data_IF_507545318840
#
_entry.id   IF_507545318840
#
_cell.length_a   1.000
_cell.length_b   1.000
_cell.length_c   1.000
_cell.angle_alpha   90.00
_cell.angle_beta   90.00
_cell.angle_gamma   90.00
#
_symmetry.space_group_name_H-M   'P 1'
#
loop_
_entity.id
_entity.type
_entity.pdbx_description
1 polymer ?
#
# COMPACT_ATOMS: atom_id res chain seq x y z
N UNK A 1 -18.33 6.98 -3.95
CA UNK A 1 -18.35 8.18 -3.75
C UNK A 1 -18.75 9.18 -4.49
N UNK A 2 -20.12 9.58 -3.86
CA UNK A 2 -21.10 10.19 -5.22
C UNK A 2 -20.61 11.22 -6.17
N UNK A 3 -20.65 11.26 -7.73
CA UNK A 3 -20.74 12.57 -8.49
C UNK A 3 -21.42 13.51 -7.87
N UNK A 4 -22.44 13.87 -7.46
CA UNK A 4 -23.24 14.93 -7.37
C UNK A 4 -22.65 15.44 -5.69
N UNK A 5 -21.71 14.98 -5.14
CA UNK A 5 -20.83 15.60 -3.58
C UNK A 5 -19.93 16.28 -4.45
N UNK A 6 -19.22 15.93 -5.42
CA UNK A 6 -18.36 16.69 -6.14
C UNK A 6 -18.79 17.86 -7.19
N UNK A 7 -19.78 18.11 -7.65
CA UNK A 7 -20.47 18.75 -8.41
C UNK A 7 -20.89 20.07 -7.58
N UNK A 8 -21.63 19.87 -6.34
CA UNK A 8 -21.64 20.42 -5.24
C UNK A 8 -20.52 21.09 -4.61
N UNK A 9 -19.54 20.98 -4.30
CA UNK A 9 -18.55 21.54 -3.81
C UNK A 9 -17.89 22.31 -4.99
N UNK A 10 -18.02 22.12 -6.53
CA UNK A 10 -17.38 22.47 -7.03
C UNK A 10 -18.12 24.01 -7.39
N UNK A 11 -19.65 24.04 -7.08
CA UNK A 11 -20.64 25.29 -7.82
C UNK A 11 -20.42 25.87 -6.64
N UNK A 12 -20.53 25.46 -5.15
CA UNK A 12 -19.66 26.49 -3.84
C UNK A 12 -18.93 27.54 -4.09
N UNK A 13 -17.85 26.63 -4.26
CA UNK A 13 -16.51 26.96 -4.43
C UNK A 13 -16.09 28.52 -5.88
N UNK A 14 -16.75 27.81 -7.13
CA UNK A 14 -17.17 29.23 -8.04
C UNK A 14 -18.01 29.90 -7.84
N UNK A 15 -18.38 30.12 -7.37
CA UNK A 15 -19.94 31.03 -6.60
C UNK A 15 -18.89 32.29 -5.12
N UNK A 16 -18.28 31.63 -4.58
CA UNK A 16 -17.21 32.42 -3.63
C UNK A 16 -16.16 33.05 -4.32
N UNK A 17 -15.33 32.81 -5.57
CA UNK A 17 -14.36 33.51 -6.19
C UNK A 17 -15.46 34.20 -6.82
N UNK A 18 -16.49 34.30 -7.33
CA UNK A 18 -17.05 35.42 -8.33
C UNK A 18 -17.38 36.32 -7.41
N UNK A 19 -18.20 36.54 -6.50
CA UNK A 19 -18.61 36.87 -5.44
C UNK A 19 -17.24 38.47 -4.91
N UNK A 20 -16.66 37.88 -5.52
CA UNK A 20 -14.57 39.15 -5.52
C UNK A 20 -14.28 39.52 -6.34
N UNK A 21 -15.03 39.43 -7.56
CA UNK A 21 -14.09 40.18 -9.01
C UNK A 21 -14.99 40.88 -9.78
N UNK A 22 -14.64 42.16 -9.87
CA UNK A 22 -15.35 42.56 -11.38
C UNK A 22 -14.66 42.27 -12.22
N UNK A 23 -15.44 42.55 -13.11
CA UNK A 23 -15.82 42.01 -14.83
C UNK A 23 -14.10 42.23 -14.93
N UNK A 24 -13.58 41.48 -15.53
CA UNK A 24 -12.25 42.16 -16.20
C UNK A 24 -12.69 42.38 -17.62
N UNK A 25 -12.20 43.49 -18.09
CA UNK A 25 -12.71 44.01 -19.32
C UNK A 25 -12.06 43.18 -20.76
N UNK A 26 -12.84 42.20 -21.21
CA UNK A 26 -12.08 41.81 -22.52
C UNK A 26 -11.93 42.99 -23.25
N UNK A 27 -11.00 43.38 -23.54
CA UNK A 27 -10.44 44.68 -24.34
C UNK A 27 -10.49 43.37 -26.21
N UNK A 28 -10.98 43.67 -26.48
CA UNK A 28 -11.40 43.36 -28.32
C UNK A 28 -10.48 42.72 -29.21
N UNK A 29 -9.62 41.48 -29.59
CA UNK A 29 -9.28 41.55 -31.15
C UNK A 29 -9.70 42.03 -31.78
N UNK A 30 -9.20 42.34 -32.83
CA UNK A 30 -9.77 42.53 -34.76
C UNK A 30 -9.86 41.26 -34.82
N UNK A 31 -11.63 41.40 -35.65
CA UNK A 31 -12.55 40.54 -36.07
C UNK A 31 -11.59 39.08 -36.79
N UNK A 32 -10.50 39.58 -37.39
CA UNK A 32 -9.59 38.43 -38.18
C UNK A 32 -9.17 37.19 -37.50
N UNK A 33 -8.71 37.77 -36.27
CA UNK A 33 -8.39 37.38 -34.91
C UNK A 33 -9.44 36.40 -34.05
N UNK A 34 -10.95 36.24 -34.20
CA UNK A 34 -11.37 36.02 -33.19
C UNK A 34 -11.74 34.29 -33.49
N UNK A 35 -11.58 34.04 -34.64
CA UNK A 35 -11.81 32.56 -35.05
C UNK A 35 -10.49 31.89 -34.30
N UNK A 36 -9.25 32.48 -34.42
CA UNK A 36 -8.23 31.36 -34.00
C UNK A 36 -8.29 31.73 -32.38
N UNK A 37 -8.36 32.66 -31.82
CA UNK A 37 -9.03 32.69 -30.51
C UNK A 37 -9.84 31.23 -29.98
N UNK A 38 -10.78 31.60 -30.53
CA UNK A 38 -12.25 30.71 -30.35
C UNK A 38 -11.40 29.05 -30.46
N UNK A 39 -11.04 28.13 -31.69
CA UNK A 39 -10.09 27.71 -31.70
C UNK A 39 -8.66 27.31 -30.77
N UNK A 40 -8.33 28.70 -30.07
CA UNK A 40 -7.25 28.20 -29.34
C UNK A 40 -7.79 27.61 -27.81
N UNK A 41 -8.84 28.89 -27.58
CA UNK A 41 -9.91 28.11 -26.26
C UNK A 41 -10.38 26.76 -26.50
N UNK A 42 -10.77 26.33 -27.60
CA UNK A 42 -11.03 25.08 -27.60
C UNK A 42 -9.85 23.72 -27.48
N UNK A 43 -8.78 24.26 -27.95
CA UNK A 43 -7.46 23.56 -28.09
C UNK A 43 -7.12 23.75 -26.02
N UNK A 44 -7.09 24.34 -25.73
CA UNK A 44 -6.90 24.77 -24.10
C UNK A 44 -8.00 23.99 -23.13
N UNK A 45 -9.53 23.86 -23.67
CA UNK A 45 -10.19 23.19 -23.07
C UNK A 45 -9.68 21.32 -23.48
N UNK A 46 -9.15 21.13 -24.59
CA UNK A 46 -8.64 19.60 -25.03
C UNK A 46 -7.72 19.38 -24.06
N UNK A 47 -6.26 20.19 -23.64
CA UNK A 47 -5.05 20.14 -22.98
C UNK A 47 -5.95 20.12 -21.41
N UNK A 48 -6.84 21.04 -21.16
CA UNK A 48 -7.10 21.02 -19.95
C UNK A 48 -8.39 19.67 -19.37
N UNK A 49 -8.92 19.00 -19.89
CA UNK A 49 -9.55 17.40 -20.37
C UNK A 49 -8.25 16.73 -19.92
N UNK A 50 -7.06 16.97 -20.78
CA UNK A 50 -6.12 15.79 -20.64
C UNK A 50 -5.04 15.63 -19.20
N UNK A 51 -5.61 16.80 -18.49
CA UNK A 51 -4.71 17.44 -17.37
C UNK A 51 -5.64 16.77 -15.77
N UNK A 52 -7.17 17.22 -16.52
CA UNK A 52 -7.67 16.81 -15.48
C UNK A 52 -9.07 15.61 -14.82
N UNK A 53 -8.97 15.30 -16.68
CA UNK A 53 -9.59 14.11 -16.48
C UNK A 53 -11.64 14.67 -16.78
N UNK A 54 -11.70 16.07 -16.67
CA UNK A 54 -12.72 16.12 -17.09
C UNK A 54 -13.32 16.15 -18.67
N UNK A 55 -14.86 16.38 -18.65
CA UNK A 55 -15.62 16.02 -19.59
C UNK A 55 -14.99 17.57 -20.96
N UNK A 56 -14.73 17.53 -22.39
CA UNK A 56 -14.90 18.22 -23.21
C UNK A 56 -15.63 19.87 -22.61
N UNK A 57 -17.45 19.18 -22.53
CA UNK A 57 -18.20 20.32 -22.70
C UNK A 57 -17.46 21.16 -21.13
N UNK A 58 -17.40 20.62 -20.09
CA UNK A 58 -17.17 20.52 -18.43
C UNK A 58 -16.29 21.36 -18.93
N UNK A 59 -15.21 20.97 -19.54
CA UNK A 59 -13.60 22.13 -19.42
C UNK A 59 -13.89 23.37 -20.59
N UNK A 60 -14.59 23.02 -21.33
CA UNK A 60 -15.16 25.10 -22.27
C UNK A 60 -15.68 25.78 -20.70
N UNK A 61 -16.91 24.61 -19.89
CA UNK A 61 -17.83 25.57 -19.22
C UNK A 61 -17.10 26.32 -18.37
N UNK A 62 -15.83 25.39 -17.81
CA UNK A 62 -14.50 26.16 -16.34
C UNK A 62 -14.24 27.42 -17.52
N UNK A 63 -13.18 27.19 -18.32
CA UNK A 63 -12.93 28.28 -19.07
C UNK A 63 -13.66 29.20 -19.22
N UNK A 64 -14.92 29.19 -19.92
CA UNK A 64 -15.83 30.16 -20.32
C UNK A 64 -16.12 31.10 -18.43
N UNK A 65 -16.39 29.82 -17.61
CA UNK A 65 -16.40 31.04 -16.04
C UNK A 65 -15.53 31.66 -15.56
N UNK A 66 -14.30 30.95 -15.66
CA UNK A 66 -12.79 31.71 -15.68
C UNK A 66 -12.62 33.09 -16.09
N UNK A 67 -13.67 33.54 -17.31
CA UNK A 67 -13.57 34.49 -18.03
C UNK A 67 -14.71 35.03 -18.14
N UNK A 68 -15.41 34.69 -16.92
CA UNK A 68 -16.82 36.00 -16.15
C UNK A 68 -18.17 35.63 -17.22
N UNK A 69 -18.41 34.47 -18.21
CA UNK A 69 -19.43 34.00 -19.36
C UNK A 69 -20.23 33.17 -18.51
N UNK A 70 -20.83 33.42 -18.40
CA UNK A 70 -22.34 32.34 -17.69
C UNK A 70 -22.01 30.49 -18.70
N UNK A 71 -21.42 30.98 -20.00
CA UNK A 71 -21.50 28.91 -20.84
C UNK A 71 -20.97 29.52 -21.97
N UNK A 72 -20.06 28.70 -22.47
CA UNK A 72 -19.17 28.50 -23.36
C UNK A 72 -20.11 28.78 -24.66
N UNK A 73 -21.22 28.81 -24.72
CA UNK A 73 -22.05 29.34 -25.84
C UNK A 73 -21.81 30.92 -25.71
N UNK A 74 -22.29 31.80 -24.61
CA UNK A 74 -22.35 33.04 -24.26
C UNK A 74 -21.15 33.74 -24.83
N UNK A 75 -19.58 32.54 -24.12
CA UNK A 75 -18.38 33.13 -24.63
C UNK A 75 -17.84 33.18 -25.87
N UNK A 76 -19.04 32.60 -26.68
CA UNK A 76 -18.90 32.70 -27.76
C UNK A 76 -19.27 33.02 -28.87
N UNK A 77 -20.29 33.59 -28.47
CA UNK A 77 -21.08 34.55 -29.00
C UNK A 77 -20.57 35.73 -28.94
N UNK A 78 -20.03 36.30 -27.65
CA UNK A 78 -19.67 37.51 -27.67
C UNK A 78 -18.30 37.33 -28.30
N UNK A 79 -17.50 36.62 -28.00
CA UNK A 79 -16.31 36.79 -28.94
C UNK A 79 -16.77 36.88 -30.75
N UNK A 80 -17.35 35.61 -31.24
CA UNK A 80 -18.28 36.35 -32.28
C UNK A 80 -19.18 37.61 -32.79
N UNK A 81 -19.11 38.47 -32.41
CA UNK A 81 -20.07 39.26 -32.10
C UNK A 81 -18.74 40.75 -31.57
N UNK A 82 -17.35 40.43 -31.79
CA UNK A 82 -16.46 41.92 -30.96
C UNK A 82 -16.20 42.34 -32.39
N UNK A 83 -16.81 43.21 -32.59
CA UNK A 83 -16.53 44.08 -33.96
C UNK A 83 -15.16 44.84 -34.07
N UNK A 84 -13.47 45.00 -33.71
CA UNK A 84 -12.35 45.62 -34.29
C UNK A 84 -12.05 46.49 -32.78
N UNK A 85 -10.60 46.07 -32.26
CA UNK A 85 -9.74 46.50 -32.25
C UNK A 85 -9.66 46.69 -30.66
N UNK A 86 -10.14 45.24 -30.03
CA UNK A 86 -9.53 45.34 -28.27
C UNK A 86 -8.95 44.30 -28.04
N UNK A 87 -7.91 44.43 -27.34
CA UNK A 87 -7.12 43.03 -26.81
C UNK A 87 -7.83 42.57 -25.90
N UNK A 88 -7.87 40.87 -25.65
CA UNK A 88 -7.67 40.39 -24.73
C UNK A 88 -7.21 40.45 -23.74
N UNK A 89 -6.84 41.05 -22.17
CA UNK A 89 -5.87 41.24 -21.53
C UNK A 89 -6.89 40.37 -20.41
N UNK A 90 -5.85 39.58 -20.60
CA UNK A 90 -6.25 38.42 -19.57
C UNK A 90 -5.15 38.56 -18.00
N UNK A 91 -5.52 38.83 -17.50
CA UNK A 91 -5.03 39.29 -16.44
C UNK A 91 -4.62 38.34 -15.54
N UNK A 92 -3.50 38.43 -14.02
CA UNK A 92 -3.13 37.66 -13.15
C UNK A 92 -4.52 36.83 -12.74
N UNK A 93 -5.73 37.41 -12.57
CA UNK A 93 -6.92 36.62 -12.25
C UNK A 93 -7.34 35.82 -12.94
N UNK A 94 -6.44 35.66 -14.11
CA UNK A 94 -7.66 34.60 -15.32
C UNK A 94 -6.63 33.46 -14.81
N UNK A 95 -5.59 33.77 -14.46
CA UNK A 95 -4.51 32.40 -14.69
C UNK A 95 -5.24 31.58 -13.10
N UNK A 96 -5.85 32.51 -11.86
CA UNK A 96 -6.27 31.91 -10.90
C UNK A 96 -7.54 31.63 -11.20
N UNK A 97 -8.33 31.98 -11.85
CA UNK A 97 -9.59 31.62 -12.04
C UNK A 97 -9.62 30.20 -12.64
N UNK A 98 -8.57 29.76 -13.16
CA UNK A 98 -8.48 28.73 -13.94
C UNK A 98 -7.54 27.42 -12.89
N UNK A 99 -7.47 28.17 -11.89
CA UNK A 99 -7.01 26.77 -10.75
C UNK A 99 -8.10 25.84 -9.96
N UNK A 100 -9.41 26.10 -10.47
CA UNK A 100 -10.39 25.66 -9.44
C UNK A 100 -10.78 23.87 -10.35
N UNK A 101 -10.16 23.82 -11.80
CA UNK A 101 -10.69 22.70 -12.41
C UNK A 101 -8.85 21.96 -12.23
N UNK A 102 -7.91 22.89 -12.05
CA UNK A 102 -6.68 22.08 -12.03
C UNK A 102 -6.65 21.16 -10.24
N UNK A 103 -6.93 22.02 -9.24
CA UNK A 103 -7.22 21.97 -7.76
C UNK A 103 -8.27 20.52 -7.96
N UNK A 104 -8.90 20.06 -8.22
CA UNK A 104 -9.83 19.19 -8.23
C UNK A 104 -9.02 17.97 -8.86
N UNK A 105 -8.35 17.88 -9.49
CA UNK A 105 -7.32 16.50 -9.96
C UNK A 105 -6.37 16.38 -8.51
N UNK A 106 -5.25 17.80 -8.51
CA UNK A 106 -4.33 18.20 -7.49
C UNK A 106 -4.61 17.87 -6.17
N UNK A 107 -5.73 18.59 -5.68
CA UNK A 107 -6.50 18.68 -4.17
C UNK A 107 -6.89 17.22 -3.79
N UNK A 108 -6.88 16.32 -4.40
CA UNK A 108 -7.25 14.84 -3.87
C UNK A 108 -5.81 14.14 -3.16
N UNK A 109 -4.35 14.83 -3.94
CA UNK A 109 -3.70 14.26 -3.11
C UNK A 109 -2.22 15.24 -3.97
N UNK A 110 -1.85 16.15 -3.56
CA UNK A 110 -1.34 17.06 -3.47
C UNK A 110 0.43 17.02 -3.69
N UNK A 111 0.20 15.73 -3.11
CA UNK A 111 1.88 15.03 -2.73
C UNK A 111 2.00 13.82 -3.35
N UNK A 112 0.85 13.73 -4.92
CA UNK A 112 1.17 12.68 -5.59
C UNK A 112 1.55 13.19 -6.59
N UNK A 113 2.90 12.53 -7.60
CA UNK A 113 3.67 13.23 -8.83
C UNK A 113 2.76 13.37 -9.83
N UNK A 114 2.68 14.24 -10.37
CA UNK A 114 1.89 14.14 -11.60
C UNK A 114 1.81 13.28 -13.01
N UNK A 115 1.09 12.45 -13.64
CA UNK A 115 1.47 11.87 -14.47
C UNK A 115 1.94 12.45 -16.05
N UNK A 116 2.74 11.50 -16.28
CA UNK A 116 3.41 12.44 -17.95
C UNK A 116 2.74 13.24 -18.59
N UNK A 117 1.26 12.56 -19.18
CA UNK A 117 0.53 12.89 -19.79
C UNK A 117 -0.12 14.55 -19.08
N UNK A 118 -0.51 14.39 -17.85
CA UNK A 118 -0.80 15.83 -16.70
C UNK A 118 0.27 16.57 -17.28
N UNK A 119 1.82 16.24 -17.00
CA UNK A 119 2.52 17.69 -17.54
C UNK A 119 2.25 17.79 -18.50
N UNK A 120 2.78 17.38 -19.65
CA UNK A 120 2.33 17.45 -21.35
C UNK A 120 0.86 18.19 -21.34
N UNK A 121 -0.16 17.96 -20.87
CA UNK A 121 -1.24 18.62 -20.88
C UNK A 121 -1.28 20.05 -20.23
N UNK A 122 -0.73 20.28 -19.25
CA UNK A 122 -0.33 21.34 -18.55
C UNK A 122 0.25 22.44 -19.39
N UNK A 123 1.17 21.93 -19.94
CA UNK A 123 2.66 22.87 -20.31
C UNK A 123 1.95 23.63 -21.42
N UNK A 124 1.30 22.48 -22.61
CA UNK A 124 0.60 22.78 -23.58
C UNK A 124 -0.27 23.57 -23.58
N UNK A 125 -1.80 23.58 -22.13
CA UNK A 125 -2.41 24.16 -21.82
C UNK A 125 -1.96 25.82 -21.22
N UNK A 126 -0.89 25.54 -20.62
CA UNK A 126 -0.32 26.85 -20.32
C UNK A 126 0.17 28.00 -21.48
N UNK A 127 0.78 26.78 -22.57
CA UNK A 127 1.56 27.46 -23.54
C UNK A 127 0.23 27.81 -24.73
N UNK A 128 -1.05 27.74 -24.82
CA UNK A 128 -2.26 28.14 -25.45
C UNK A 128 -2.46 29.69 -24.38
N UNK A 129 -2.47 29.29 -23.68
CA UNK A 129 -3.06 31.03 -22.86
C UNK A 129 -2.00 31.66 -22.51
N UNK A 130 -0.92 31.74 -22.45
CA UNK A 130 0.19 32.46 -22.82
C UNK A 130 0.05 33.18 -24.08
N UNK A 131 0.10 32.36 -25.32
CA UNK A 131 -0.13 33.21 -26.52
C UNK A 131 -1.51 34.04 -26.72
N UNK A 132 -2.66 33.93 -25.58
CA UNK A 132 -3.69 34.52 -25.52
C UNK A 132 -3.75 35.72 -24.44
N UNK A 133 -3.35 35.48 -23.18
CA UNK A 133 -2.78 36.25 -21.51
C UNK A 133 -1.58 37.41 -22.39
N UNK A 134 -0.84 36.97 -22.82
CA UNK A 134 0.20 37.57 -22.99
C UNK A 134 1.62 37.31 -22.07
N UNK A 135 1.18 36.37 -21.20
CA UNK A 135 1.87 35.79 -20.06
C UNK A 135 2.68 34.93 -20.65
N UNK A 136 4.43 34.98 -20.06
CA UNK A 136 5.26 33.37 -20.36
C UNK A 136 4.15 32.10 -20.03
N UNK A 137 4.74 31.08 -20.35
CA UNK A 137 3.88 29.91 -20.21
C UNK A 137 4.55 29.29 -18.97
N UNK A 138 5.72 29.19 -18.54
CA UNK A 138 6.36 29.29 -17.24
C UNK A 138 5.95 30.36 -15.97
N UNK A 139 4.99 31.14 -16.04
CA UNK A 139 5.11 32.24 -15.14
C UNK A 139 3.15 31.46 -14.91
N UNK A 140 2.83 31.18 -15.92
CA UNK A 140 1.62 30.36 -15.38
C UNK A 140 1.39 29.08 -15.13
N UNK A 141 2.18 28.61 -15.14
CA UNK A 141 2.69 27.06 -14.72
C UNK A 141 3.07 27.32 -12.89
N UNK A 142 3.79 28.27 -12.98
CA UNK A 142 4.52 28.64 -11.92
C UNK A 142 2.97 29.05 -10.83
N UNK A 143 2.41 29.65 -11.00
CA UNK A 143 1.42 30.66 -10.20
C UNK A 143 0.30 30.09 -10.29
N UNK A 144 -0.17 28.47 -11.20
CA UNK A 144 -0.94 27.51 -10.81
C UNK A 144 -0.19 26.56 -9.74
N UNK A 145 0.69 26.15 -10.26
CA UNK A 145 1.90 25.15 -8.73
C UNK A 145 1.70 25.95 -7.72
N UNK A 146 2.09 26.80 -7.06
CA UNK A 146 2.46 27.58 -6.06
C UNK A 146 1.52 27.59 -5.16
N UNK A 147 0.01 27.60 -5.63
CA UNK A 147 -1.28 27.75 -5.03
C UNK A 147 -1.59 26.04 -4.72
N UNK A 148 -1.51 25.69 -5.27
CA UNK A 148 -1.84 24.20 -5.56
C UNK A 148 -1.01 23.10 -4.58
N UNK A 149 0.23 23.62 -4.42
CA UNK A 149 1.84 22.74 -4.18
C UNK A 149 2.36 23.17 -3.26
N UNK A 150 1.19 23.75 -1.85
CA UNK A 150 2.28 24.58 -1.16
C UNK A 150 3.80 25.24 -1.30
N UNK A 151 3.62 26.26 -2.12
CA UNK A 151 4.98 27.33 -2.66
C UNK A 151 6.17 26.21 -3.47
N UNK A 152 5.35 25.23 -4.37
CA UNK A 152 6.38 24.65 -4.86
C UNK A 152 6.33 25.20 -6.66
N UNK A 153 7.66 25.16 -7.31
CA UNK A 153 7.46 26.12 -8.13
C UNK A 153 7.17 24.63 -9.27
N UNK A 154 6.98 25.02 -10.90
CA UNK A 154 6.32 23.94 -11.41
C UNK A 154 8.03 23.15 -12.06
N UNK A 155 9.03 23.87 -11.49
CA UNK A 155 10.58 23.05 -11.96
C UNK A 155 10.46 22.24 -10.97
N UNK A 156 10.21 22.07 -10.32
CA UNK A 156 10.11 21.80 -8.32
C UNK A 156 9.50 20.13 -8.81
N UNK A 157 7.68 20.57 -8.89
CA UNK A 157 6.96 19.42 -9.36
C UNK A 157 7.13 18.92 -10.20
N UNK A 158 7.48 19.53 -11.67
CA UNK A 158 8.16 18.32 -12.41
C UNK A 158 9.70 17.48 -12.77
N UNK A 159 10.67 18.10 -11.75
CA UNK A 159 12.13 17.45 -11.24
C UNK A 159 11.34 16.36 -10.51
N UNK A 160 10.02 16.89 -9.29
CA UNK A 160 9.94 15.54 -8.29
C UNK A 160 9.19 14.60 -8.99
N UNK A 161 8.33 14.71 -10.29
CA UNK A 161 7.37 13.74 -11.35
C UNK A 161 8.87 12.88 -11.81
N UNK A 162 9.36 13.69 -12.27
CA UNK A 162 10.84 12.50 -13.14
C UNK A 162 11.71 11.67 -12.22
N UNK A 163 11.84 12.81 -11.10
CA UNK A 163 12.62 11.72 -10.06
C UNK A 163 12.38 10.22 -9.67
N UNK A 164 10.51 10.57 -9.57
CA UNK A 164 9.74 9.67 -8.91
C UNK A 164 9.56 8.66 -10.09
N UNK A 165 9.59 9.36 -11.19
CA UNK A 165 9.61 7.90 -12.63
C UNK A 165 10.92 7.06 -12.60
N UNK A 166 11.70 7.89 -11.70
CA UNK A 166 13.54 7.20 -11.88
C UNK A 166 13.52 6.17 -10.84
N UNK A 167 13.03 6.88 -9.47
CA UNK A 167 12.95 5.86 -8.52
C UNK A 167 12.45 4.91 -8.34
N UNK A 168 13.20 3.61 -7.77
CA UNK A 168 12.42 2.26 -7.51
C UNK A 168 11.34 2.55 -6.57
N UNK A 169 10.32 1.51 -7.05
CA UNK A 169 9.27 1.52 -6.24
C UNK A 169 9.18 1.51 -4.26
N UNK A 170 10.72 0.60 -4.34
CA UNK A 170 11.59 0.45 -3.07
C UNK A 170 12.85 -0.03 -2.79
N UNK A 171 13.21 0.46 -1.61
CA UNK A 171 14.56 0.66 -1.36
C UNK A 171 14.72 0.19 -0.10
N UNK A 172 15.86 -0.18 0.18
CA UNK A 172 16.55 -0.17 1.74
C UNK A 172 17.62 0.41 2.26
N UNK A 173 16.89 1.40 3.39
CA UNK A 173 18.08 2.31 3.82
C UNK A 173 18.69 1.66 4.99
N UNK A 174 20.09 1.35 4.71
CA UNK A 174 20.61 1.31 6.03
C UNK A 174 20.75 2.29 7.20
N UNK A 175 20.20 2.29 8.53
CA UNK A 175 21.03 2.98 9.51
C UNK A 175 22.16 2.69 9.82
N UNK A 176 23.80 3.85 9.39
CA UNK A 176 25.25 3.59 10.05
C UNK A 176 24.98 3.33 11.51
N UNK A 177 24.45 4.01 11.72
CA UNK A 177 24.76 4.35 13.69
C UNK A 177 23.72 3.74 14.61
N UNK A 178 22.62 3.48 13.85
CA UNK A 178 21.38 2.49 14.48
C UNK A 178 20.89 1.19 13.68
N UNK A 179 21.53 0.36 13.30
CA UNK A 179 21.49 -0.76 12.59
C UNK A 179 20.39 -1.34 12.68
N UNK A 180 19.44 -1.42 13.77
CA UNK A 180 18.24 -1.60 14.14
C UNK A 180 17.10 -0.56 13.36
N UNK A 181 17.92 0.64 13.00
CA UNK A 181 16.59 1.14 12.07
C UNK A 181 16.73 1.10 10.52
N UNK A 182 17.43 0.31 10.04
CA UNK A 182 17.66 -0.19 8.88
C UNK A 182 16.17 -1.09 8.41
N UNK A 183 15.38 -0.12 7.39
CA UNK A 183 14.17 -0.44 6.46
C UNK A 183 14.10 -0.55 5.63
N UNK A 184 13.01 -0.99 4.84
CA UNK A 184 12.70 -0.88 3.42
C UNK A 184 11.79 0.32 3.62
N UNK A 185 11.53 1.31 2.35
CA UNK A 185 11.17 2.37 2.60
C UNK A 185 10.54 2.53 0.53
N UNK A 186 9.46 2.65 1.00
CA UNK A 186 8.37 2.66 0.10
C UNK A 186 8.29 4.55 -1.05
N UNK A 187 8.26 4.57 -2.32
CA UNK A 187 8.24 5.76 -2.89
C UNK A 187 6.48 5.91 -2.61
N UNK A 188 6.63 7.42 -2.98
CA UNK A 188 5.02 7.90 -2.97
C UNK A 188 4.23 7.38 -4.16
N UNK A 189 5.29 6.95 -5.10
CA UNK A 189 3.96 6.49 -6.30
C UNK A 189 4.01 4.54 -6.06
N UNK A 190 4.65 4.17 -4.69
CA UNK A 190 4.41 2.74 -4.50
C UNK A 190 2.97 3.22 -3.20
N UNK A 191 2.91 4.18 -2.18
CA UNK A 191 2.41 4.30 -1.31
C UNK A 191 0.93 4.32 -2.31
N UNK A 192 0.66 5.26 -3.21
CA UNK A 192 -0.33 5.89 -3.95
C UNK A 192 -1.35 3.93 -4.60
N UNK A 193 -0.47 3.25 -4.94
CA UNK A 193 -0.48 1.51 -5.04
C UNK A 193 -1.54 1.11 -4.66
N UNK A 194 -0.92 1.43 -2.99
CA UNK A 194 -0.98 0.69 -1.79
C UNK A 194 -2.69 1.02 -1.29
N UNK A 195 -2.68 2.77 -1.60
CA UNK A 195 -4.13 3.12 -0.89
C UNK A 195 -5.03 2.93 -1.85
N UNK A 196 -5.16 2.94 -3.34
CA UNK A 196 -5.52 2.34 -3.91
C UNK A 196 -5.76 0.23 -4.26
N UNK A 197 -5.05 -0.10 -3.63
CA UNK A 197 -5.43 -1.42 -3.55
C UNK A 197 -6.36 -1.57 -2.43
N UNK A 198 -6.06 -0.87 -0.92
CA UNK A 198 -6.47 -0.97 -0.24
C UNK A 198 -8.23 -0.59 0.13
N UNK A 199 -8.43 0.38 -0.90
CA UNK A 199 -9.35 1.27 -1.26
C UNK A 199 -10.57 0.11 -1.95
N UNK A 200 -9.82 -1.14 -2.36
CA UNK A 200 -11.03 -2.31 -2.59
C UNK A 200 -11.44 -3.06 -1.60
N UNK A 201 -10.90 -3.37 -0.66
CA UNK A 201 -11.05 -3.97 0.25
C UNK A 201 -11.97 -3.13 0.95
N UNK A 202 -12.99 -4.50 1.77
CA UNK A 202 -14.29 -4.00 2.40
C UNK A 202 -13.67 -3.32 3.64
N UNK A 203 -14.66 -1.99 4.30
CA UNK A 203 -14.49 -1.68 5.82
C UNK A 203 -14.37 -2.11 7.07
N UNK A 204 -15.57 -3.48 6.88
CA UNK A 204 -15.29 -4.19 7.90
C UNK A 204 -15.55 -5.94 7.12
N UNK A 205 -15.36 -6.94 7.70
CA UNK A 205 -15.56 -8.32 7.49
C UNK A 205 -14.66 -8.63 6.19
N UNK A 206 -14.58 -10.23 6.17
CA UNK A 206 -13.72 -10.84 5.08
C UNK A 206 -14.31 -10.67 3.88
N UNK A 207 -13.30 -10.58 2.94
CA UNK A 207 -13.82 -10.92 1.87
C UNK A 207 -14.39 -11.77 0.91
N UNK A 208 -15.94 -11.35 0.40
CA UNK A 208 -16.18 -12.41 -0.39
C UNK A 208 -15.87 -13.12 -1.32
N UNK A 209 -15.79 -14.24 -1.90
CA UNK A 209 -15.25 -15.00 -3.00
C UNK A 209 -14.79 -13.49 -4.52
N UNK A 210 -16.32 -13.17 -4.74
CA UNK A 210 -16.30 -12.16 -6.15
C UNK A 210 -15.68 -10.70 -5.66
N UNK A 211 -15.55 -10.36 -4.79
CA UNK A 211 -14.53 -9.46 -4.13
C UNK A 211 -13.18 -9.67 -4.02
N UNK A 212 -12.44 -11.18 -4.00
CA UNK A 212 -11.37 -12.11 -3.87
C UNK A 212 -11.19 -11.63 -5.17
N UNK A 213 -11.44 -12.19 -6.12
CA UNK A 213 -11.36 -12.19 -7.49
C UNK A 213 -10.91 -11.11 -7.74
N UNK A 214 -11.98 -9.88 -8.01
CA UNK A 214 -11.46 -8.21 -8.23
C UNK A 214 -9.96 -8.21 -7.91
N UNK A 215 -10.36 -8.00 -6.75
CA UNK A 215 -9.34 -7.84 -5.69
C UNK A 215 -7.90 -8.55 -6.24
N UNK A 216 -7.66 -10.10 -6.59
CA UNK A 216 -6.15 -10.33 -7.31
C UNK A 216 -6.49 -10.13 -8.67
N UNK A 217 -7.60 -9.83 -9.57
CA UNK A 217 -7.50 -9.63 -10.74
C UNK A 217 -6.72 -8.32 -10.98
N UNK A 218 -7.17 -7.26 -9.87
CA UNK A 218 -6.28 -5.51 -10.10
C UNK A 218 -5.10 -5.95 -9.94
N UNK A 219 -4.40 -6.45 -8.93
CA UNK A 219 -3.01 -6.81 -8.19
C UNK A 219 -2.77 -7.67 -9.53
N UNK A 220 -3.05 -8.61 -9.99
CA UNK A 220 -2.38 -8.93 -11.45
C UNK A 220 -1.54 -8.43 -12.23
N UNK A 221 -3.01 -7.44 -12.65
CA UNK A 221 -3.04 -6.74 -13.91
C UNK A 221 -1.53 -5.30 -13.63
N UNK A 222 -2.05 -4.89 -11.89
CA UNK A 222 -1.05 -3.86 -11.53
C UNK A 222 0.76 -4.37 -11.83
N UNK A 223 0.51 -5.87 -11.47
CA UNK A 223 2.40 -6.46 -11.43
C UNK A 223 2.57 -6.69 -12.54
N UNK A 224 2.08 -7.05 -13.53
CA UNK A 224 2.52 -7.08 -14.87
C UNK A 224 2.96 -5.64 -15.52
N UNK A 225 2.32 -4.41 -15.04
CA UNK A 225 2.92 -3.34 -15.30
C UNK A 225 3.82 -2.35 -14.24
N UNK A 226 3.95 -3.14 -13.39
CA UNK A 226 4.68 -2.78 -12.20
C UNK A 226 5.23 -3.79 -11.40
N UNK A 227 5.99 -4.81 -11.81
CA UNK A 227 6.61 -5.83 -11.22
C UNK A 227 7.27 -5.54 -9.52
N UNK A 228 7.71 -4.40 -9.65
CA UNK A 228 8.20 -4.05 -8.11
C UNK A 228 7.15 -3.41 -7.41
N UNK A 229 6.14 -3.53 -7.64
CA UNK A 229 5.48 -3.08 -6.47
C UNK A 229 4.93 -4.18 -5.24
N UNK A 230 5.94 -4.62 -4.41
CA UNK A 230 6.36 -5.08 -3.64
C UNK A 230 5.37 -6.09 -2.61
N UNK A 231 4.11 -4.56 -2.03
CA UNK A 231 3.00 -4.70 -1.15
C UNK A 231 1.99 -5.30 -1.76
N UNK A 232 1.81 -5.11 -3.32
CA UNK A 232 0.83 -5.81 -3.92
C UNK A 232 1.11 -7.53 -4.61
N UNK A 233 2.20 -7.63 -3.90
CA UNK A 233 3.08 -8.85 -4.39
C UNK A 233 2.77 -10.00 -3.26
N UNK A 234 2.97 -9.31 -1.46
CA UNK A 234 2.68 -9.91 -0.57
C UNK A 234 1.05 -10.25 -0.01
N UNK A 235 -0.09 -9.47 -0.95
CA UNK A 235 -1.09 -9.02 -0.90
C UNK A 235 -1.46 -10.52 -1.86
N UNK A 236 -1.21 -10.17 -2.67
CA UNK A 236 -1.58 -11.46 -3.81
C UNK A 236 -1.17 -12.93 -3.30
N UNK A 237 0.23 -12.52 -2.70
CA UNK A 237 0.49 -14.05 -1.89
C UNK A 237 -0.18 -14.91 -0.74
N UNK A 238 -0.59 -13.60 0.28
CA UNK A 238 -1.52 -14.20 1.04
C UNK A 238 -2.93 -14.35 0.68
N UNK A 239 -3.77 -13.81 -0.09
CA UNK A 239 -4.92 -14.17 -1.14
C UNK A 239 -4.98 -15.29 -1.28
N UNK A 240 -4.49 -15.60 -2.24
CA UNK A 240 -4.14 -17.13 -3.10
C UNK A 240 -3.87 -18.23 -1.77
N UNK A 241 -2.71 -18.37 -0.72
CA UNK A 241 -2.67 -19.14 -0.05
C UNK A 241 -3.79 -19.44 0.75
N UNK A 242 -4.78 -18.31 1.28
CA UNK A 242 -5.95 -18.48 2.23
C UNK A 242 -7.15 -19.51 1.18
N UNK A 243 -6.88 -19.76 0.30
CA UNK A 243 -8.08 -20.73 -0.86
C UNK A 243 -7.34 -21.79 -0.76
N UNK A 244 -5.91 -21.79 -0.85
CA UNK A 244 -4.69 -22.98 -1.28
C UNK A 244 -4.65 -23.25 -2.79
N UNK A 245 -4.56 -21.90 -3.62
CA UNK A 245 -4.32 -21.94 -5.25
C UNK A 245 -2.25 -21.92 -4.82
N UNK A 246 -2.20 -23.06 -5.60
CA UNK A 246 -0.68 -23.39 -5.91
C UNK A 246 -0.09 -22.09 -6.30
N UNK A 247 -0.72 -20.88 -6.88
CA UNK A 247 0.51 -20.58 -7.31
C UNK A 247 1.12 -19.48 -6.44
N UNK A 248 0.44 -19.34 -5.06
CA UNK A 248 0.93 -18.63 -3.44
C UNK A 248 2.62 -18.47 -3.53
N UNK A 249 2.49 -19.86 -3.42
CA UNK A 249 4.09 -20.52 -3.41
C UNK A 249 5.13 -20.02 -4.40
N UNK A 250 4.79 -19.45 -5.71
CA UNK A 250 5.66 -19.11 -6.67
C UNK A 250 5.92 -17.56 -6.37
N UNK A 251 4.30 -16.87 -6.11
CA UNK A 251 4.21 -15.81 -5.58
C UNK A 251 5.71 -15.17 -4.56
N UNK A 252 5.13 -16.06 -3.33
CA UNK A 252 5.92 -15.98 -2.25
C UNK A 252 7.16 -15.98 -2.52
N UNK A 253 7.73 -16.91 -3.48
CA UNK A 253 9.41 -17.10 -3.73
C UNK A 253 9.68 -16.14 -5.04
N UNK A 254 9.17 -15.64 -5.65
CA UNK A 254 9.75 -14.27 -6.42
C UNK A 254 9.76 -12.94 -5.27
N UNK A 255 8.48 -12.79 -4.78
CA UNK A 255 8.60 -11.47 -4.00
C UNK A 255 9.49 -11.24 -2.57
N UNK A 256 9.91 -13.10 -2.07
CA UNK A 256 10.49 -12.64 -0.93
C UNK A 256 12.52 -12.39 -1.46
N UNK A 257 12.74 -13.29 -2.95
CA UNK A 257 13.72 -12.88 -3.69
C UNK A 257 13.79 -11.53 -4.00
N UNK A 258 12.69 -10.97 -4.15
CA UNK A 258 12.76 -9.43 -4.64
C UNK A 258 13.06 -8.34 -3.10
N UNK A 259 12.71 -8.65 -2.49
CA UNK A 259 12.67 -8.09 -0.88
C UNK A 259 14.39 -8.10 -0.74
N UNK A 260 14.76 -9.13 -0.89
CA UNK A 260 16.14 -10.02 -0.36
C UNK A 260 17.29 -9.12 -1.17
N UNK A 261 17.08 -9.23 -2.28
CA UNK A 261 17.65 -8.11 -3.53
C UNK A 261 18.24 -6.51 -3.34
N UNK A 262 16.71 -6.10 -2.42
CA UNK A 262 16.97 -4.92 -1.94
C UNK A 262 18.21 -4.69 -0.55
N UNK A 263 18.32 -5.95 0.49
CA UNK A 263 19.03 -5.77 1.28
C UNK A 263 20.53 -5.24 0.83
N UNK A 264 21.53 -5.19 1.29
CA UNK A 264 22.73 -4.58 0.50
C UNK A 264 23.53 -6.35 1.64
N UNK A 265 24.31 -7.10 0.55
CA UNK A 265 25.13 -8.32 0.89
C UNK A 265 25.90 -8.43 2.33
N UNK A 266 26.23 -7.19 2.48
CA UNK A 266 26.92 -7.00 3.83
C UNK A 266 26.22 -6.82 5.05
N UNK A 267 24.89 -6.33 4.87
CA UNK A 267 23.71 -6.11 5.74
C UNK A 267 23.84 -7.14 6.90
N UNK A 268 23.93 -7.29 8.42
CA UNK A 268 24.01 -8.12 9.21
C UNK A 268 22.71 -7.74 10.39
N UNK A 269 22.55 -6.35 10.38
CA UNK A 269 21.76 -6.03 11.15
C UNK A 269 20.79 -6.54 11.59
N UNK A 270 19.32 -5.94 12.22
CA UNK A 270 18.05 -6.42 12.26
C UNK A 270 17.25 -6.31 11.61
N UNK A 271 16.20 -6.34 11.18
CA UNK A 271 14.59 -5.99 10.23
C UNK A 271 13.44 -5.58 11.17
N UNK A 272 13.65 -4.78 11.79
CA UNK A 272 12.39 -4.66 13.01
C UNK A 272 11.54 -4.77 12.45
N UNK A 273 10.28 -5.44 13.29
CA UNK A 273 8.71 -5.23 12.72
C UNK A 273 8.26 -3.80 12.75
N UNK A 274 9.12 -2.83 13.53
CA UNK A 274 8.53 -1.44 13.94
C UNK A 274 8.12 -0.58 12.96
N UNK A 275 9.36 -1.10 11.55
CA UNK A 275 8.86 -0.18 10.25
C UNK A 275 7.73 -1.02 9.69
N UNK A 276 6.34 0.29 9.30
CA UNK A 276 5.44 -0.89 8.45
C UNK A 276 6.12 -1.22 6.85
N UNK A 277 6.53 -0.60 6.15
CA UNK A 277 7.53 -1.76 4.82
C UNK A 277 8.20 -2.92 5.65
N UNK A 278 9.01 -3.13 6.57
CA UNK A 278 9.87 -4.17 7.04
C UNK A 278 8.60 -5.44 7.13
N UNK A 279 7.07 -5.05 7.61
CA UNK A 279 6.11 -6.05 8.48
C UNK A 279 6.03 -6.92 7.25
N UNK A 280 5.92 -6.08 5.73
CA UNK A 280 5.83 -6.55 4.44
C UNK A 280 6.89 -8.51 4.43
N UNK A 281 7.99 -7.57 4.09
CA UNK A 281 8.80 -8.55 4.34
C UNK A 281 8.77 -10.35 5.08
N UNK A 282 8.62 -9.44 6.19
CA UNK A 282 8.21 -10.89 7.86
C UNK A 282 7.20 -11.14 7.23
N UNK A 283 5.81 -10.83 6.97
CA UNK A 283 4.94 -11.28 6.64
C UNK A 283 4.94 -12.66 5.32
N UNK A 284 5.79 -12.06 4.28
CA UNK A 284 6.25 -13.21 3.44
C UNK A 284 6.87 -14.49 3.81
N UNK A 285 7.90 -13.79 4.72
CA UNK A 285 8.83 -15.04 5.55
C UNK A 285 7.98 -16.06 6.47
N UNK A 286 6.85 -15.15 7.16
CA UNK A 286 6.19 -16.12 8.03
C UNK A 286 5.58 -17.09 6.72
N UNK A 287 4.70 -16.27 6.07
CA UNK A 287 3.69 -17.17 5.15
C UNK A 287 4.79 -18.14 4.36
N UNK A 288 5.92 -17.83 4.01
CA UNK A 288 6.76 -19.05 3.32
C UNK A 288 7.24 -20.36 4.61
N UNK A 289 7.12 -19.83 5.63
CA UNK A 289 7.83 -21.12 7.10
C UNK A 289 6.19 -21.51 7.02
N UNK A 290 5.16 -21.10 7.34
CA UNK A 290 4.02 -22.32 7.24
C UNK A 290 3.70 -23.34 5.85
N UNK A 291 4.56 -22.78 4.45
CA UNK A 291 4.42 -23.47 3.27
C UNK A 291 5.06 -24.87 3.43
N UNK A 292 6.45 -24.31 3.72
CA UNK A 292 7.29 -25.10 4.56
C UNK A 292 7.34 -26.45 5.40
N UNK A 293 6.36 -25.61 6.42
CA UNK A 293 5.70 -26.72 7.60
C UNK A 293 4.96 -27.32 7.04
N UNK A 294 3.92 -27.27 6.51
CA UNK A 294 2.78 -27.94 5.56
C UNK A 294 3.07 -28.72 5.04
N UNK A 295 3.95 -28.39 3.52
CA UNK A 295 4.41 -29.48 2.59
C UNK A 295 5.57 -30.13 2.77
N UNK A 296 6.26 -30.16 4.28
CA UNK A 296 7.28 -30.87 4.63
C UNK A 296 7.04 -32.62 5.06
N UNK A 297 7.34 -33.60 3.98
CA UNK A 297 6.86 -34.68 4.27
C UNK A 297 8.36 -35.53 4.85
N UNK A 298 9.24 -34.70 4.58
CA UNK A 298 10.85 -35.52 5.46
C UNK A 298 11.60 -34.35 6.37
N UNK A 299 12.04 -34.79 7.69
CA UNK A 299 13.21 -34.58 8.17
C UNK A 299 13.62 -33.55 7.46
N UNK A 300 14.12 -33.46 6.60
CA UNK A 300 15.59 -32.57 5.54
C UNK A 300 14.38 -31.57 4.88
N UNK A 301 13.66 -31.54 4.99
CA UNK A 301 12.69 -30.06 3.77
C UNK A 301 12.19 -29.57 5.41
N UNK A 302 11.88 -30.01 6.59
CA UNK A 302 11.14 -29.33 7.94
C UNK A 302 12.69 -28.80 8.17
N UNK A 303 13.61 -29.66 8.17
CA UNK A 303 14.67 -28.37 8.62
C UNK A 303 15.38 -26.59 7.70
N UNK A 304 14.71 -27.22 6.57
CA UNK A 304 14.57 -25.77 6.13
C UNK A 304 13.34 -24.82 6.53
N UNK A 305 12.11 -25.39 7.12
CA UNK A 305 11.52 -24.24 7.86
C UNK A 305 12.15 -24.31 9.47
N UNK A 306 12.82 -24.97 9.86
CA UNK A 306 13.88 -24.80 11.11
C UNK A 306 14.88 -23.82 10.49
N UNK A 307 15.57 -23.45 9.71
CA UNK A 307 16.38 -22.51 9.35
C UNK A 307 16.03 -21.03 9.02
N UNK A 308 14.48 -21.22 8.22
CA UNK A 308 14.12 -20.00 7.80
C UNK A 308 13.36 -19.11 9.54
N UNK A 309 12.61 -20.17 10.22
CA UNK A 309 12.08 -19.78 11.30
C UNK A 309 13.52 -19.15 12.49
N UNK A 310 14.88 -19.83 12.90
CA UNK A 310 15.61 -19.29 13.02
C UNK A 310 16.33 -17.89 12.13
N UNK A 311 16.22 -17.48 10.93
CA UNK A 311 16.42 -16.64 10.24
C UNK A 311 15.57 -15.41 10.62
N UNK A 312 14.24 -15.58 10.67
CA UNK A 312 13.34 -14.52 11.53
C UNK A 312 13.64 -14.13 12.44
N UNK A 313 14.24 -15.22 13.47
CA UNK A 313 13.93 -14.91 14.81
C UNK A 313 15.62 -13.41 14.81
N UNK A 314 16.49 -13.81 14.74
CA UNK A 314 17.50 -12.88 14.37
C UNK A 314 17.21 -11.76 13.69
N UNK A 315 16.20 -11.14 12.43
CA UNK A 315 16.40 -10.49 11.54
C UNK A 315 14.96 -9.66 12.61
N UNK A 316 13.88 -9.73 13.70
CA UNK A 316 13.35 -9.36 14.26
C UNK A 316 13.28 -10.23 15.63
N UNK A 317 14.29 -9.80 16.61
CA UNK A 317 14.50 -10.51 17.56
C UNK A 317 12.69 -10.00 18.80
N UNK A 318 12.60 -8.80 18.26
CA UNK A 318 10.89 -8.76 19.26
C UNK A 318 9.69 -9.68 19.08
N UNK A 319 9.93 -10.55 17.58
CA UNK A 319 9.68 -11.77 17.48
C UNK A 319 7.91 -11.17 17.56
N UNK A 320 7.11 -10.37 16.46
CA UNK A 320 5.72 -9.77 16.80
C UNK A 320 4.83 -10.83 16.12
N UNK A 321 5.58 -12.20 15.05
CA UNK A 321 5.04 -13.08 14.78
C UNK A 321 4.49 -14.49 15.52
N UNK A 322 5.46 -14.39 16.60
CA UNK A 322 4.88 -15.86 17.61
C UNK A 322 6.51 -16.49 17.13
N UNK A 323 7.22 -16.33 16.17
CA UNK A 323 8.14 -17.49 15.84
C UNK A 323 8.77 -18.45 16.66
N UNK A 324 9.24 -17.34 18.18
CA UNK A 324 9.16 -17.77 19.39
C UNK A 324 8.87 -18.94 20.27
N UNK A 325 7.40 -19.41 19.71
CA UNK A 325 6.98 -20.04 20.34
C UNK A 325 6.61 -21.62 19.07
N UNK A 326 7.44 -21.09 17.72
CA UNK A 326 7.13 -22.32 16.69
C UNK A 326 8.43 -22.59 16.52
N UNK A 327 9.09 -22.07 16.81
CA UNK A 327 10.79 -22.69 16.58
C UNK A 327 11.25 -23.48 17.65
N UNK A 328 10.78 -23.71 18.77
CA UNK A 328 11.23 -25.29 19.67
C UNK A 328 10.24 -26.34 19.10
N UNK A 329 8.88 -26.04 18.63
CA UNK A 329 8.03 -27.49 17.75
C UNK A 329 8.50 -27.70 16.41
N UNK A 330 8.83 -27.11 15.84
CA UNK A 330 9.52 -27.61 14.36
C UNK A 330 11.23 -27.91 14.83
N UNK A 331 12.02 -27.63 16.07
CA UNK A 331 13.23 -28.32 16.31
C UNK A 331 12.67 -29.68 17.21
N UNK A 332 11.73 -29.97 17.64
CA UNK A 332 11.32 -30.78 18.20
C UNK A 332 11.00 -32.39 16.77
N UNK A 333 9.99 -31.58 15.89
CA UNK A 333 9.81 -32.62 14.78
C UNK A 333 11.35 -32.83 13.49
N UNK A 334 12.13 -32.12 13.99
CA UNK A 334 13.51 -32.65 13.80
C UNK A 334 14.57 -33.42 14.59
N UNK A 335 13.69 -33.21 15.76
CA UNK A 335 14.90 -34.43 16.69
C UNK A 335 15.74 -33.53 17.55
N UNK A 336 15.88 -32.13 17.18
CA UNK A 336 17.12 -31.36 17.91
C UNK A 336 16.50 -31.49 19.52
N UNK A 337 15.75 -31.79 20.17
CA UNK A 337 15.41 -32.00 21.49
C UNK A 337 16.01 -31.31 22.47
N UNK A 338 17.50 -31.38 22.51
CA UNK A 338 18.60 -30.28 23.52
C UNK A 338 18.32 -28.74 22.68
N UNK A 339 18.47 -28.50 21.36
CA UNK A 339 18.09 -27.49 20.65
C UNK A 339 16.69 -26.56 21.04
N UNK A 340 15.87 -27.20 20.75
CA UNK A 340 14.00 -26.90 21.10
C UNK A 340 13.91 -26.79 22.74
N UNK A 341 14.43 -27.20 23.90
CA UNK A 341 14.40 -27.32 25.25
C UNK A 341 15.19 -25.48 25.23
N UNK A 342 16.27 -25.02 24.30
CA UNK A 342 17.28 -24.00 24.90
C UNK A 342 16.43 -22.87 23.82
N UNK A 343 15.58 -23.45 23.52
CA UNK A 343 14.80 -22.35 22.36
C UNK A 343 13.58 -22.18 23.34
N UNK A 344 12.95 -22.93 24.20
CA UNK A 344 12.37 -22.49 24.82
C UNK A 344 12.16 -21.80 25.83
N UNK A 345 13.28 -21.84 26.35
CA UNK A 345 14.18 -20.61 27.55
C UNK A 345 13.72 -19.20 27.08
N UNK A 346 13.96 -19.06 25.69
CA UNK A 346 13.14 -17.27 25.81
C UNK A 346 11.89 -17.28 25.92
N UNK A 347 11.05 -18.23 26.42
CA UNK A 347 9.78 -17.85 26.03
C UNK A 347 9.04 -18.47 27.72
N UNK A 348 10.30 -18.40 28.82
CA UNK A 348 10.23 -19.28 30.17
C UNK A 348 9.41 -18.42 31.27
N UNK A 349 9.43 -17.37 30.86
CA UNK A 349 8.99 -15.82 31.81
C UNK A 349 7.88 -15.61 31.42
N UNK A 350 6.88 -16.20 30.34
CA UNK A 350 5.95 -15.03 29.94
C UNK A 350 4.85 -16.19 30.94
N UNK A 351 4.60 -17.14 30.50
CA UNK A 351 3.82 -17.47 31.72
C UNK A 351 2.17 -17.88 31.26
N UNK A 352 2.37 -17.62 29.74
CA UNK A 352 1.36 -18.00 29.36
C UNK A 352 1.00 -19.58 28.70
N UNK A 353 -0.60 -20.07 28.60
CA UNK A 353 -0.74 -21.26 28.52
C UNK A 353 0.37 -21.68 27.14
N UNK A 354 0.42 -21.09 26.20
CA UNK A 354 0.90 -21.31 25.01
C UNK A 354 2.44 -21.31 25.12
N UNK A 355 3.18 -20.48 25.95
CA UNK A 355 4.31 -20.82 26.49
C UNK A 355 4.60 -21.72 26.82
N UNK A 356 3.92 -22.40 28.04
CA UNK A 356 3.99 -23.58 29.35
C UNK A 356 3.55 -25.13 28.09
N UNK A 357 2.89 -24.46 27.23
CA UNK A 357 2.77 -25.77 26.13
C UNK A 357 3.50 -26.34 25.62
N UNK A 358 4.04 -25.03 25.30
CA UNK A 358 5.92 -25.29 24.60
C UNK A 358 6.60 -25.84 25.40
N UNK A 359 6.87 -25.32 26.23
CA UNK A 359 7.80 -25.53 27.32
C UNK A 359 7.62 -27.25 27.90
N UNK A 360 6.23 -27.50 27.99
CA UNK A 360 5.94 -29.16 28.51
C UNK A 360 6.56 -30.15 27.43
N UNK A 361 6.43 -29.88 25.80
CA UNK A 361 6.62 -30.26 24.79
C UNK A 361 7.87 -30.59 24.72
N UNK A 362 9.22 -29.42 25.34
CA UNK A 362 10.13 -29.51 25.55
C UNK A 362 10.93 -30.17 26.41
N UNK A 363 9.83 -30.24 27.74
CA UNK A 363 10.53 -30.92 28.85
C UNK A 363 10.71 -32.46 28.43
N UNK A 364 9.56 -32.81 27.84
CA UNK A 364 9.10 -34.04 27.78
C UNK A 364 10.19 -34.88 27.39
N UNK A 365 10.61 -34.11 25.92
CA UNK A 365 11.50 -34.45 24.80
C UNK A 365 12.82 -34.71 25.13
N UNK A 366 13.22 -34.36 26.17
CA UNK A 366 14.57 -34.21 27.07
C UNK A 366 14.43 -35.31 28.42
N UNK A 367 13.44 -35.67 28.39
CA UNK A 367 13.15 -36.84 29.55
C UNK A 367 12.76 -35.79 31.28
N UNK A 368 12.35 -34.81 31.40
CA UNK A 368 12.07 -34.13 32.20
C UNK A 368 10.91 -34.11 32.45
N UNK A 369 10.16 -35.08 33.33
CA UNK A 369 8.79 -35.51 33.61
C UNK A 369 8.34 -34.93 34.70
N UNK A 370 8.72 -34.72 35.38
CA UNK A 370 7.91 -33.44 36.53
C UNK A 370 7.88 -31.90 36.05
N UNK A 371 8.83 -31.25 35.25
CA UNK A 371 8.74 -30.15 34.93
C UNK A 371 8.00 -30.26 33.41
N UNK A 372 7.68 -31.27 32.86
CA UNK A 372 6.64 -31.69 32.01
C UNK A 372 5.12 -31.49 32.06
N UNK A 373 4.88 -32.06 33.63
CA UNK A 373 3.66 -32.17 34.29
C UNK A 373 3.25 -30.72 34.68
N UNK A 374 4.14 -30.07 35.45
CA UNK A 374 3.71 -28.56 35.99
C UNK A 374 3.35 -27.87 34.89
N UNK A 375 4.35 -27.89 33.97
CA UNK A 375 3.78 -26.92 32.57
C UNK A 375 2.88 -27.74 31.82
N UNK A 376 2.74 -28.69 32.11
CA UNK A 376 1.32 -29.13 31.11
C UNK A 376 0.19 -28.62 31.59
N UNK A 377 0.08 -28.81 33.04
CA UNK A 377 -1.17 -28.22 33.83
C UNK A 377 -1.59 -27.32 33.63
N UNK A 378 -0.45 -26.36 34.02
CA UNK A 378 -0.26 -24.76 33.27
C UNK A 378 -1.17 -24.56 32.23
N UNK A 379 -0.24 -24.97 30.93
CA UNK A 379 -0.97 -24.77 30.20
C UNK A 379 -2.65 -25.33 30.05
N UNK A 380 -3.14 -26.24 29.95
CA UNK A 380 -4.27 -26.75 30.49
C UNK A 380 -5.50 -25.75 31.45
N UNK A 381 -4.49 -25.38 32.33
CA UNK A 381 -5.41 -24.36 33.03
C UNK A 381 -5.98 -22.67 32.57
N UNK A 382 -4.60 -22.92 31.93
CA UNK A 382 -4.68 -21.55 30.76
C UNK A 382 -5.40 -21.17 29.53
N UNK A 383 -5.17 -22.95 29.09
CA UNK A 383 -5.75 -22.98 27.51
C UNK A 383 -6.85 -24.63 27.78
N UNK A 384 -7.84 -24.59 27.96
CA UNK A 384 -9.11 -25.95 28.30
C UNK A 384 -8.71 -26.63 27.08
N UNK A 385 -9.21 -25.84 25.95
CA UNK A 385 -9.60 -26.31 24.74
C UNK A 385 -8.39 -27.53 24.77
N UNK A 386 -7.35 -27.21 24.83
CA UNK A 386 -6.29 -28.73 24.63
C UNK A 386 -6.51 -30.02 25.44
N UNK A 387 -7.17 -29.52 26.42
CA UNK A 387 -7.56 -31.00 26.94
C UNK A 387 -8.66 -32.01 26.61
N UNK A 388 -9.19 -31.09 26.02
CA UNK A 388 -10.12 -32.31 24.47
C UNK A 388 -9.39 -32.48 23.35
N UNK A 389 -8.63 -32.12 22.90
CA UNK A 389 -7.29 -32.10 21.70
C UNK A 389 -6.60 -33.56 21.91
N UNK A 390 -5.82 -33.20 23.40
CA UNK A 390 -4.77 -34.27 24.02
C UNK A 390 -5.52 -35.48 24.69
N UNK A 391 -6.92 -35.64 25.13
CA UNK A 391 -7.51 -36.79 25.62
C UNK A 391 -8.00 -37.33 24.57
N UNK A 392 -8.67 -36.65 23.56
CA UNK A 392 -9.53 -37.04 22.26
C UNK A 392 -9.45 -37.60 21.07
N UNK A 393 -8.75 -38.61 20.47
CA UNK A 393 -8.05 -39.09 19.07
C UNK A 393 -8.83 -38.98 17.96
N UNK A 394 -10.13 -38.22 18.52
CA UNK A 394 -11.07 -37.92 17.33
C UNK A 394 -11.39 -36.86 17.36
N UNK A 395 -10.50 -35.86 18.03
CA UNK A 395 -10.89 -34.23 18.40
C UNK A 395 -9.99 -33.48 16.92
N UNK A 396 -11.03 -32.71 16.51
CA UNK A 396 -10.95 -31.92 15.45
C UNK A 396 -10.05 -30.69 16.03
N UNK A 397 -9.00 -30.10 15.15
CA UNK A 397 -8.51 -28.55 15.33
C UNK A 397 -9.64 -27.35 15.48
N UNK A 398 -9.99 -26.78 16.48
CA UNK A 398 -11.22 -25.89 17.23
C UNK A 398 -11.21 -24.65 15.26
N UNK A 399 -12.66 -25.30 14.81
CA UNK A 399 -12.70 -24.28 13.71
C UNK A 399 -12.96 -22.81 14.70
N UNK A 400 -11.96 -21.52 14.12
CA UNK A 400 -12.92 -20.22 14.17
C UNK A 400 -12.01 -19.36 15.72
N UNK A 401 -12.42 -18.67 16.10
CA UNK A 401 -12.27 -18.22 17.26
C UNK A 401 -12.72 -18.71 18.17
N UNK A 402 -11.86 -19.30 19.11
CA UNK A 402 -12.14 -19.99 20.18
C UNK A 402 -11.95 -19.06 21.77
N UNK A 403 -11.87 -17.90 21.14
CA UNK A 403 -11.80 -16.63 22.08
C UNK A 403 -10.55 -16.58 23.34
N UNK A 404 -9.41 -17.44 22.08
CA UNK A 404 -8.53 -16.95 23.33
C UNK A 404 -7.65 -16.10 22.58
N UNK A 405 -6.87 -15.67 23.78
CA UNK A 405 -6.06 -13.73 23.75
C UNK A 405 -4.85 -14.27 23.19
N UNK A 406 -3.89 -15.35 23.27
CA UNK A 406 -2.72 -15.53 23.54
C UNK A 406 -1.62 -14.77 22.61
N UNK A 407 -0.48 -14.86 22.82
CA UNK A 407 0.49 -14.24 21.88
C UNK A 407 0.89 -14.82 20.83
N UNK A 408 0.53 -16.09 20.27
CA UNK A 408 0.03 -16.68 19.15
C UNK A 408 -1.28 -15.92 18.34
N UNK A 409 -1.09 -15.24 17.54
CA UNK A 409 -2.20 -14.49 16.74
C UNK A 409 -3.22 -15.44 16.36
N UNK A 410 -2.98 -16.93 16.07
CA UNK A 410 -4.55 -17.31 15.57
C UNK A 410 -4.01 -18.98 16.17
N UNK A 411 -4.71 -19.59 17.16
CA UNK A 411 -4.96 -20.45 17.65
C UNK A 411 -4.88 -22.15 17.05
N UNK A 412 -5.36 -22.09 15.74
CA UNK A 412 -5.14 -23.24 14.79
C UNK A 412 -3.62 -23.00 14.31
N UNK A 413 -3.28 -21.85 13.94
CA UNK A 413 -2.29 -21.62 13.61
C UNK A 413 -0.92 -22.99 14.69
N UNK A 414 -1.43 -22.21 15.91
CA UNK A 414 -0.15 -23.06 16.84
C UNK A 414 -0.97 -24.47 17.17
N UNK A 415 -1.87 -24.52 17.13
CA UNK A 415 -2.67 -26.28 17.05
C UNK A 415 -1.59 -27.14 15.89
N UNK A 416 -2.12 -26.52 14.54
CA UNK A 416 -0.55 -27.08 13.57
C UNK A 416 0.63 -27.33 13.66
N UNK A 417 0.98 -26.62 14.55
CA UNK A 417 3.02 -26.51 15.01
C UNK A 417 2.77 -27.89 16.12
N UNK A 418 2.05 -28.02 17.07
CA UNK A 418 1.81 -28.34 17.78
C UNK A 418 1.35 -30.28 17.78
N UNK A 419 0.07 -30.09 17.13
CA UNK A 419 -0.69 -31.41 16.90
C UNK A 419 0.70 -32.56 16.41
N UNK A 420 1.27 -32.13 15.10
CA UNK A 420 2.58 -33.12 14.67
C UNK A 420 3.64 -33.53 16.07
N UNK A 421 3.47 -32.41 16.75
CA UNK A 421 4.62 -32.63 17.92
C UNK A 421 4.14 -33.43 18.54
N UNK A 422 3.01 -33.14 19.58
CA UNK A 422 2.13 -34.31 20.09
C UNK A 422 2.23 -35.38 19.89
N UNK A 423 1.76 -35.89 18.67
CA UNK A 423 1.75 -37.25 17.84
C UNK A 423 3.12 -37.69 17.84
N UNK A 424 4.30 -37.16 17.52
CA UNK A 424 5.86 -37.66 17.48
C UNK A 424 5.72 -38.48 19.32
N UNK A 425 5.97 -37.39 19.88
CA UNK A 425 6.32 -37.63 21.21
C UNK A 425 5.27 -38.50 22.10
N UNK A 426 3.73 -38.65 21.86
CA UNK A 426 3.39 -39.79 22.41
C UNK A 426 3.65 -40.83 21.71
N UNK A 427 4.15 -41.42 20.36
CA UNK A 427 4.48 -42.28 19.89
C UNK A 427 6.07 -42.74 20.51
N UNK A 428 6.67 -41.96 20.74
CA UNK A 428 7.90 -41.73 21.78
C UNK A 428 7.88 -43.22 23.40
N UNK A 429 6.88 -43.44 23.51
CA UNK A 429 6.02 -44.43 24.29
C UNK A 429 6.65 -44.21 25.79
N UNK A 430 5.59 -43.51 26.27
CA UNK A 430 5.12 -43.47 27.83
C UNK A 430 4.16 -44.54 28.40
#
# INVERSE_FOLDING_TARGET
>A
MNTQSRVSSFDSWSSELASGYTVASIQTTPADFVGELVERIKFSARNLKLATGLKQAEALETISSALAFRNWHELNSHLARATSRQHVALGDEWVLRLQPALVLTLRTNPEVPLKPKQITGLESFATELAKVSGYQAGFILDAVVAKLCSGLSWNQVKARTLLDAQTPLYRFIVDEKYPEDSRFVASDACIALSDRMFGMFPTHGVLNEMQRARVCQWIRKTLEKQPAFLEGGVQLAELLDDVGDPDAATIVSRYLAAFEALVPKDFKGPIRWAWHQNRLYHRLMFLRLQMLHRNAETKTEMKRAVALARRMYRLNPNDNLGVRYLLPLLLLQVGEYRSAERASWKIKTEGTGDALLVQAFCSFAVGDLDLFRDQLVGALFHIPAWRTLLLDDQATLPDGDTGYRGLVPDMNLLCSYAWPTYQMVSNLGV
#
